data_IF_954599799148
#
_entry.id   IF_954599799148
#
_cell.length_a   1.000
_cell.length_b   1.000
_cell.length_c   1.000
_cell.angle_alpha   90.00
_cell.angle_beta   90.00
_cell.angle_gamma   90.00
#
_symmetry.space_group_name_H-M   'P 1'
#
loop_
_entity.id
_entity.type
_entity.pdbx_description
1 polymer ?
#
# COMPACT_ATOMS: atom_id res chain seq x y z
N UNK A 1 -19.47 2.82 9.64
CA UNK A 1 -17.63 2.69 8.77
C UNK A 1 -17.55 1.45 9.14
N UNK A 2 -17.13 0.69 7.76
CA UNK A 2 -15.81 -0.47 7.89
C UNK A 2 -14.26 -0.22 7.78
N UNK A 3 -13.74 -1.11 8.03
CA UNK A 3 -13.04 -1.66 8.37
C UNK A 3 -12.04 -2.01 6.87
N UNK A 4 -11.28 -1.87 6.24
CA UNK A 4 -10.53 -2.57 5.17
C UNK A 4 -9.21 -2.60 5.48
N UNK A 5 -8.58 -4.22 4.57
CA UNK A 5 -7.36 -3.98 4.33
C UNK A 5 -7.05 -4.13 2.87
N UNK A 6 -5.82 -3.12 2.71
CA UNK A 6 -5.42 -2.90 1.09
C UNK A 6 -4.03 -3.13 0.90
N UNK A 7 -4.13 -3.49 -0.13
CA UNK A 7 -2.60 -4.61 0.12
C UNK A 7 -2.05 -3.03 -0.90
N UNK A 8 -0.83 -3.01 -0.75
CA UNK A 8 -0.01 -1.91 -2.24
C UNK A 8 1.28 -2.18 -2.23
N UNK A 9 1.68 -2.56 -3.63
CA UNK A 9 2.98 -2.78 -3.98
C UNK A 9 3.47 -1.97 -5.15
N UNK A 10 5.02 -1.93 -4.69
CA UNK A 10 5.74 -1.05 -6.15
C UNK A 10 7.12 -1.38 -6.71
N UNK A 11 7.00 -1.63 -7.76
CA UNK A 11 8.55 -2.26 -8.44
C UNK A 11 9.24 -1.28 -9.24
N UNK A 12 8.54 0.21 -9.25
CA UNK A 12 9.60 1.04 -10.25
C UNK A 12 10.12 2.06 -9.32
N UNK A 13 10.98 2.39 -9.79
CA UNK A 13 11.60 4.08 -9.45
C UNK A 13 11.91 3.99 -7.94
N UNK A 14 11.45 5.31 -7.31
CA UNK A 14 11.58 5.28 -5.65
C UNK A 14 10.24 4.69 -5.15
N UNK A 15 10.36 2.76 -5.17
CA UNK A 15 9.50 1.74 -4.76
C UNK A 15 8.84 2.57 -3.55
N UNK A 16 9.43 2.80 -2.44
CA UNK A 16 9.34 2.97 -0.94
C UNK A 16 8.52 4.81 -1.13
N UNK A 17 9.09 5.74 -1.80
CA UNK A 17 8.19 6.99 -1.91
C UNK A 17 6.50 6.81 -2.44
N UNK A 18 6.36 6.02 -3.45
CA UNK A 18 5.40 5.61 -4.15
C UNK A 18 4.05 5.11 -2.87
N UNK A 19 4.52 4.02 -2.27
CA UNK A 19 4.27 3.09 -0.70
C UNK A 19 3.50 4.92 0.10
N UNK A 20 4.50 5.28 0.77
CA UNK A 20 4.20 6.41 1.14
C UNK A 20 3.29 7.67 1.03
N UNK A 21 3.51 7.46 -0.65
CA UNK A 21 2.20 8.77 -1.05
C UNK A 21 1.36 7.72 -1.41
N UNK A 22 1.11 7.00 -1.54
CA UNK A 22 -0.52 6.08 -1.58
C UNK A 22 -0.94 6.08 -0.14
N UNK A 23 -0.39 5.69 0.79
CA UNK A 23 -0.80 5.52 2.42
C UNK A 23 -1.28 7.31 2.58
N UNK A 24 -0.67 8.32 1.95
CA UNK A 24 -0.86 9.91 2.58
C UNK A 24 -2.17 9.71 1.43
N UNK A 25 -2.31 9.86 0.56
CA UNK A 25 -3.33 9.80 -0.84
C UNK A 25 -4.82 9.02 0.16
N UNK A 26 -4.62 7.68 0.39
CA UNK A 26 -5.46 6.83 1.38
C UNK A 26 -6.24 7.97 2.42
N UNK A 27 -5.21 8.01 3.34
CA UNK A 27 -5.53 8.82 4.66
C UNK A 27 -5.81 10.16 4.16
N UNK A 28 -5.99 10.65 3.33
CA UNK A 28 -6.72 12.51 3.21
C UNK A 28 -8.08 12.43 1.96
N UNK A 29 -8.16 11.40 1.46
CA UNK A 29 -9.30 11.13 0.61
C UNK A 29 -10.19 9.60 0.79
N UNK A 30 -9.89 8.80 1.28
CA UNK A 30 -10.41 7.69 1.33
C UNK A 30 -11.02 7.74 2.52
N UNK A 31 -10.24 7.45 4.00
CA UNK A 31 -10.58 7.14 4.89
C UNK A 31 -9.00 7.24 5.83
N UNK A 32 -9.44 6.94 7.83
CA UNK A 32 -8.05 6.65 8.10
C UNK A 32 -7.31 5.44 8.28
N UNK A 33 -6.09 5.77 8.37
CA UNK A 33 -5.07 4.64 7.97
C UNK A 33 -4.67 4.34 9.17
N UNK A 34 -5.10 3.42 10.15
CA UNK A 34 -5.01 2.98 11.48
C UNK A 34 -3.70 2.17 11.44
N UNK A 35 -3.67 1.28 10.94
CA UNK A 35 -2.08 0.49 10.82
C UNK A 35 -1.36 0.14 9.09
N UNK A 36 -0.30 0.50 9.65
CA UNK A 36 0.80 -0.02 8.41
C UNK A 36 1.72 -1.74 8.70
N UNK A 37 1.49 -2.66 7.99
CA UNK A 37 2.44 -3.93 8.18
C UNK A 37 3.65 -3.66 7.57
N UNK A 38 4.75 -3.97 8.46
CA UNK A 38 5.83 -3.98 7.95
C UNK A 38 5.88 -3.77 6.11
N UNK A 39 6.84 -3.49 5.70
CA UNK A 39 7.16 -2.82 4.72
C UNK A 39 8.37 -4.34 4.28
N UNK A 40 7.84 -4.85 2.71
CA UNK A 40 8.80 -6.10 2.25
C UNK A 40 9.05 -6.01 0.83
N UNK A 41 10.26 -6.57 0.69
CA UNK A 41 10.81 -6.74 -0.66
C UNK A 41 10.53 -8.15 -1.11
N UNK A 42 9.99 -8.43 -2.08
CA UNK A 42 9.53 -9.79 -2.60
C UNK A 42 10.03 -9.72 -4.43
N UNK A 43 10.32 -11.17 -4.41
CA UNK A 43 10.18 -11.79 -6.31
C UNK A 43 9.16 -11.09 -6.79
N UNK A 44 9.32 -10.50 -8.05
CA UNK A 44 8.12 -10.60 -8.64
C UNK A 44 7.05 -12.01 -9.32
N UNK A 45 5.78 -11.98 -8.89
CA UNK A 45 5.27 -13.11 -9.39
C UNK A 45 5.07 -13.04 -11.27
N UNK A 46 5.03 -13.70 -11.86
CA UNK A 46 4.97 -13.27 -13.96
C UNK A 46 6.11 -12.32 -14.23
N UNK A 47 5.93 -11.73 -15.49
CA UNK A 47 7.17 -11.02 -16.03
C UNK A 47 7.39 -9.85 -16.08
N UNK A 48 7.99 -9.66 -14.45
CA UNK A 48 8.44 -8.31 -13.96
C UNK A 48 9.58 -8.83 -13.72
N UNK A 49 10.94 -7.76 -14.02
CA UNK A 49 12.10 -8.67 -14.16
C UNK A 49 12.61 -7.33 -12.52
N UNK A 50 12.31 -6.61 -11.65
CA UNK A 50 12.45 -6.03 -10.51
C UNK A 50 11.30 -6.55 -9.27
N UNK A 51 12.18 -6.85 -8.61
CA UNK A 51 11.60 -6.90 -7.18
C UNK A 51 10.47 -5.72 -6.68
N UNK A 52 9.27 -6.48 -5.86
CA UNK A 52 8.30 -5.12 -5.80
C UNK A 52 8.25 -5.21 -4.03
N UNK A 53 8.33 -3.84 -3.37
CA UNK A 53 8.44 -3.47 -2.15
C UNK A 53 6.45 -3.96 -1.97
N UNK A 54 6.35 -4.05 -0.82
CA UNK A 54 4.91 -5.27 -0.57
C UNK A 54 4.75 -4.50 0.83
N UNK A 55 3.16 -4.13 1.24
CA UNK A 55 3.05 -3.78 2.61
C UNK A 55 1.38 -3.84 2.39
N UNK A 56 0.37 -4.25 3.76
CA UNK A 56 -0.70 -3.89 4.03
C UNK A 56 -1.01 -2.70 4.81
N UNK A 57 -1.86 -2.48 4.48
CA UNK A 57 -2.45 -0.87 5.19
C UNK A 57 -3.98 -1.67 6.08
N UNK A 58 -4.29 -0.88 6.72
CA UNK A 58 -5.92 -0.81 7.61
C UNK A 58 -6.39 0.09 7.54
N UNK A 59 -7.49 0.33 6.81
CA UNK A 59 -8.10 1.66 6.52
C UNK A 59 -9.76 1.59 7.05
N UNK A 60 -10.33 2.65 7.78
CA UNK A 60 -10.99 2.83 8.48
C UNK A 60 -12.22 3.66 7.32
N UNK A 61 -13.04 3.24 6.73
CA UNK A 61 -13.63 4.64 6.16
C UNK A 61 -15.32 4.44 6.36
N UNK A 62 -16.15 5.27 5.72
CA UNK A 62 -17.65 5.07 5.32
C UNK A 62 -17.76 5.21 3.70
N UNK A 63 -16.98 5.32 3.08
CA UNK A 63 -17.09 5.02 1.44
C UNK A 63 -17.84 3.47 1.02
N UNK A 64 -19.02 3.18 0.45
CA UNK A 64 -19.34 2.12 0.38
C UNK A 64 -18.56 1.19 -1.00
#
# INVERSE_FOLDING_TARGET
MNTYLIALGSNLGERKYYIDQAIAAIGSQCGEVIAQAKILDSEPLGAADQSFLNTAILCRTSLE
#
